data_IF_580495197959
#
_entry.id   IF_580495197959
#
_cell.length_a   1.000
_cell.length_b   1.000
_cell.length_c   1.000
_cell.angle_alpha   90.00
_cell.angle_beta   90.00
_cell.angle_gamma   90.00
#
_symmetry.space_group_name_H-M   'P 1'
#
loop_
_entity.id
_entity.type
_entity.pdbx_description
1 polymer ?
#
# COMPACT_ATOMS: atom_id res chain seq x y z
N UNK A 1 -26.83 -4.92 10.53
CA UNK A 1 -26.01 -4.63 9.19
C UNK A 1 -26.22 -4.06 8.57
N UNK A 2 -25.04 -3.14 7.75
CA UNK A 2 -25.90 -2.27 6.37
C UNK A 2 -25.58 -3.15 5.36
N UNK A 3 -26.32 -2.95 4.31
CA UNK A 3 -25.74 -3.93 3.00
C UNK A 3 -24.68 -4.37 2.46
N UNK A 4 -23.73 -3.49 2.25
CA UNK A 4 -22.60 -3.26 1.76
C UNK A 4 -21.31 -4.64 3.33
N UNK A 5 -21.97 -4.57 4.20
CA UNK A 5 -21.51 -5.34 5.24
C UNK A 5 -22.10 -6.79 5.28
N UNK A 6 -23.17 -7.38 4.22
CA UNK A 6 -22.96 -8.55 4.12
C UNK A 6 -22.35 -9.26 2.94
N UNK A 7 -21.97 -10.26 3.65
CA UNK A 7 -20.57 -11.27 2.71
C UNK A 7 -21.84 -12.27 2.01
N UNK A 8 -23.23 -12.23 1.78
CA UNK A 8 -24.05 -12.93 1.17
C UNK A 8 -24.47 -12.13 -0.51
N UNK A 9 -24.34 -10.57 0.17
CA UNK A 9 -24.25 -10.04 -1.02
C UNK A 9 -23.13 -9.70 -2.21
N UNK A 10 -23.62 -9.89 -3.44
CA UNK A 10 -22.37 -9.90 -4.51
C UNK A 10 -21.30 -8.73 -4.32
N UNK A 11 -20.26 -8.74 -4.66
CA UNK A 11 -18.96 -7.59 -4.46
C UNK A 11 -19.69 -6.09 -4.88
N UNK A 12 -21.25 -6.24 -6.51
CA UNK A 12 -21.12 -5.22 -7.12
C UNK A 12 -22.02 -4.42 -5.77
N UNK A 13 -22.70 -5.30 -5.51
CA UNK A 13 -24.17 -4.57 -4.69
C UNK A 13 -23.55 -3.64 -3.55
N UNK A 14 -22.81 -4.58 -2.80
CA UNK A 14 -22.21 -3.89 -1.65
C UNK A 14 -21.54 -3.22 -2.20
N UNK A 15 -20.74 -2.57 -3.08
CA UNK A 15 -20.09 -1.31 -3.52
C UNK A 15 -20.92 -0.61 -3.80
N UNK A 16 -22.07 -0.91 -4.59
CA UNK A 16 -23.20 0.07 -4.54
C UNK A 16 -23.59 0.64 -3.42
N UNK A 17 -24.08 0.20 -2.78
CA UNK A 17 -24.56 0.88 -1.64
C UNK A 17 -23.69 1.44 -0.65
N UNK A 18 -22.40 0.73 -0.37
CA UNK A 18 -21.62 1.60 0.06
C UNK A 18 -20.99 3.06 -0.56
N UNK A 19 -21.01 2.80 -1.82
CA UNK A 19 -20.85 4.11 -3.01
C UNK A 19 -22.23 4.96 -2.59
N UNK A 20 -23.31 4.82 -2.24
CA UNK A 20 -24.45 5.57 -2.26
C UNK A 20 -24.74 6.17 -0.92
N UNK A 21 -23.67 5.66 -0.35
CA UNK A 21 -23.35 6.35 1.48
C UNK A 21 -22.62 7.22 1.78
N UNK A 22 -21.60 7.08 0.73
CA UNK A 22 -20.23 8.17 0.82
C UNK A 22 -20.63 9.52 0.56
N UNK A 23 -20.30 10.27 1.52
CA UNK A 23 -20.49 12.28 0.89
C UNK A 23 -19.42 11.58 -0.35
N UNK A 24 -19.33 13.46 -0.45
CA UNK A 24 -18.19 13.70 -2.68
C UNK A 24 -17.17 13.87 -1.62
N UNK A 25 -16.96 14.32 -0.58
CA UNK A 25 -15.37 14.37 0.10
C UNK A 25 -14.88 12.81 0.47
N UNK A 26 -15.49 11.94 0.51
CA UNK A 26 -15.45 10.42 1.36
C UNK A 26 -15.05 9.56 -0.31
N UNK A 27 -15.67 9.95 -1.26
CA UNK A 27 -15.74 9.08 -2.58
C UNK A 27 -13.93 10.31 -3.06
N UNK A 28 -14.00 11.28 -2.98
CA UNK A 28 -12.37 11.80 -3.15
C UNK A 28 -11.19 11.19 -2.69
N UNK A 29 -11.43 11.08 -0.97
CA UNK A 29 -10.70 9.95 -0.50
C UNK A 29 -10.37 8.60 -0.76
N UNK A 30 -11.39 8.12 -1.49
CA UNK A 30 -10.84 6.87 -1.65
C UNK A 30 -9.95 6.61 -3.31
N UNK A 31 -10.51 7.74 -4.00
CA UNK A 31 -9.70 7.86 -5.34
C UNK A 31 -8.27 8.43 -5.29
N UNK A 32 -7.92 9.08 -3.96
CA UNK A 32 -6.82 9.70 -3.79
C UNK A 32 -5.79 8.94 -3.49
N UNK A 33 -4.42 8.94 -3.88
CA UNK A 33 -3.22 8.51 -4.25
C UNK A 33 -1.96 9.40 -4.54
N UNK A 34 -2.22 10.81 -3.57
CA UNK A 34 -0.77 11.96 -3.76
C UNK A 34 -0.15 11.70 -2.74
N UNK A 35 -0.06 10.96 -1.42
CA UNK A 35 0.48 10.53 -0.22
C UNK A 35 2.21 10.10 -0.94
N UNK A 36 2.90 10.38 -0.72
CA UNK A 36 4.05 9.03 -0.46
C UNK A 36 4.40 8.26 0.32
N UNK A 37 3.79 6.78 0.39
CA UNK A 37 4.14 6.28 1.64
C UNK A 37 4.90 5.75 2.74
N UNK A 38 6.38 6.50 1.92
CA UNK A 38 7.64 5.70 2.35
C UNK A 38 7.82 7.12 3.35
N UNK A 39 6.74 7.98 3.10
CA UNK A 39 6.82 9.27 4.32
C UNK A 39 6.01 9.41 5.39
N UNK A 40 4.69 8.17 5.03
CA UNK A 40 3.69 8.00 6.13
C UNK A 40 3.79 7.67 7.75
N UNK A 41 4.86 6.65 7.75
CA UNK A 41 5.26 5.98 8.75
C UNK A 41 6.86 6.34 9.09
N UNK A 42 7.04 7.29 10.18
CA UNK A 42 8.57 6.93 10.49
C UNK A 42 9.09 6.05 11.39
N UNK A 43 9.87 5.20 11.23
CA UNK A 43 11.15 4.71 12.23
C UNK A 43 11.81 5.03 13.14
N UNK A 44 12.34 5.02 14.24
CA UNK A 44 13.46 5.72 15.18
C UNK A 44 13.29 4.88 16.37
N UNK A 45 14.73 3.70 15.67
CA UNK A 45 14.94 2.04 16.59
C UNK A 45 13.45 1.20 16.27
N UNK A 46 13.14 0.78 17.36
CA UNK A 46 12.11 0.03 17.14
C UNK A 46 10.48 1.16 17.23
N UNK A 47 10.30 2.13 18.15
CA UNK A 47 9.43 2.74 17.65
C UNK A 47 9.13 3.16 16.25
N UNK A 48 7.56 3.33 15.79
CA UNK A 48 6.88 3.70 14.62
C UNK A 48 5.95 4.72 14.71
N UNK A 49 6.01 5.37 14.53
CA UNK A 49 5.22 6.16 14.72
C UNK A 49 4.31 6.81 13.06
N UNK A 50 3.00 7.54 13.04
CA UNK A 50 2.49 8.02 11.66
C UNK A 50 2.60 9.56 11.84
N UNK A 51 3.22 10.01 10.51
CA UNK A 51 3.64 10.87 10.06
C UNK A 51 2.13 11.94 10.20
N UNK A 52 2.63 13.28 10.42
CA UNK A 52 1.34 14.01 10.55
C UNK A 52 0.50 14.46 9.26
N UNK A 53 1.20 14.41 8.10
CA UNK A 53 0.09 15.01 6.99
C UNK A 53 -0.20 13.83 6.60
N UNK A 54 -0.20 12.52 7.02
CA UNK A 54 -0.96 11.27 6.89
C UNK A 54 -1.93 11.08 7.55
N UNK A 55 -1.92 11.87 8.81
CA UNK A 55 -2.93 11.34 10.02
C UNK A 55 -4.30 12.43 9.07
N UNK A 56 -3.57 14.35 9.09
CA UNK A 56 -4.56 15.28 8.45
C UNK A 56 -4.92 14.87 7.26
N UNK A 57 -4.18 14.03 5.98
CA UNK A 57 -5.03 13.54 5.11
C UNK A 57 -6.00 12.54 5.59
N UNK A 58 -6.29 11.39 5.66
CA UNK A 58 -7.09 10.62 6.05
C UNK A 58 -8.00 11.51 7.54
N UNK A 59 -7.55 12.26 8.36
CA UNK A 59 -8.96 13.11 8.81
C UNK A 59 -9.57 13.95 7.64
N UNK A 60 -9.32 14.48 6.94
CA UNK A 60 -9.41 15.56 6.11
C UNK A 60 -10.83 14.56 4.81
N UNK A 61 -10.22 13.32 4.43
CA UNK A 61 -11.34 12.94 3.73
C UNK A 61 -12.03 11.87 3.82
N UNK A 62 -11.79 11.76 5.78
CA UNK A 62 -12.49 10.51 6.09
C UNK A 62 -12.27 9.40 5.38
N UNK A 63 -10.83 8.69 5.63
CA UNK A 63 -10.37 7.64 4.95
C UNK A 63 -9.41 7.71 3.32
N UNK A 64 -9.18 6.59 3.75
CA UNK A 64 -7.42 6.74 2.24
C UNK A 64 -8.14 5.73 1.24
N UNK A 65 -8.18 5.49 0.22
CA UNK A 65 -8.07 4.44 -1.19
C UNK A 65 -7.18 3.96 -0.89
N UNK A 66 -5.95 4.73 -1.36
CA UNK A 66 -4.77 4.06 -1.81
C UNK A 66 -3.32 4.69 -1.07
N UNK A 67 -2.58 4.19 -0.40
CA UNK A 67 -1.41 4.74 -0.40
C UNK A 67 0.00 3.78 -0.80
N UNK A 68 0.67 4.66 -1.91
CA UNK A 68 1.64 3.94 -2.59
C UNK A 68 2.84 4.40 -1.83
N UNK A 69 3.55 2.95 -2.55
CA UNK A 69 5.68 3.22 -1.88
C UNK A 69 5.68 2.70 -0.17
N UNK A 70 5.17 2.48 0.26
CA UNK A 70 4.57 1.84 2.07
C UNK A 70 6.51 1.94 2.36
N UNK A 71 6.84 0.99 1.42
CA UNK A 71 7.87 0.00 1.51
C UNK A 71 9.40 0.59 0.98
N UNK A 72 9.08 1.78 -0.11
CA UNK A 72 10.09 2.19 -0.86
C UNK A 72 11.07 2.54 -0.32
N UNK A 73 12.30 1.95 -0.61
CA UNK A 73 14.16 2.30 -0.40
C UNK A 73 14.66 2.28 -1.51
N UNK A 74 14.96 3.33 -2.15
CA UNK A 74 15.78 4.07 -2.66
C UNK A 74 16.59 4.91 -2.99
N UNK A 75 17.25 5.70 -3.48
CA UNK A 75 17.67 6.89 -3.54
C UNK A 75 16.84 8.21 -3.34
N UNK A 76 15.65 8.21 -3.92
CA UNK A 76 14.45 9.19 -4.34
C UNK A 76 13.95 9.02 -2.55
N UNK A 77 14.10 7.86 -2.19
CA UNK A 77 13.00 8.18 -0.79
C UNK A 77 13.96 8.49 0.33
N UNK A 78 15.15 8.46 0.09
CA UNK A 78 16.51 8.21 1.04
C UNK A 78 16.14 7.60 2.00
N UNK A 79 15.56 5.71 2.38
CA UNK A 79 14.90 5.40 2.95
C UNK A 79 16.16 4.01 2.89
N UNK A 80 16.92 3.88 4.35
CA UNK A 80 17.73 2.72 4.27
C UNK A 80 17.51 1.74 5.43
N UNK A 81 18.44 0.75 5.55
CA UNK A 81 18.00 -0.27 7.01
C UNK A 81 18.26 0.64 8.43
N UNK A 82 18.56 1.91 8.51
CA UNK A 82 18.55 2.78 9.75
C UNK A 82 17.22 3.22 9.96
N UNK A 83 16.02 3.62 9.00
CA UNK A 83 15.60 4.44 9.05
C UNK A 83 14.20 3.84 8.07
N UNK A 84 14.21 3.38 7.33
CA UNK A 84 13.29 2.52 6.41
C UNK A 84 12.86 1.50 7.02
N UNK A 85 11.60 0.10 6.40
CA UNK A 85 10.76 -0.61 7.07
C UNK A 85 11.25 -1.73 6.66
N UNK A 86 11.65 -2.92 7.12
CA UNK A 86 12.06 -4.31 6.84
C UNK A 86 11.03 -5.45 8.08
N UNK A 87 11.28 -6.65 7.52
CA UNK A 87 11.13 -7.20 8.56
C UNK A 87 9.72 -7.28 9.33
N UNK A 88 9.72 -7.65 10.68
CA UNK A 88 8.35 -7.00 11.28
C UNK A 88 7.99 -5.67 11.56
N UNK A 89 8.87 -4.96 11.44
CA UNK A 89 8.49 -3.94 11.40
C UNK A 89 7.64 -2.77 9.85
N UNK A 90 7.88 -3.80 8.99
CA UNK A 90 7.20 -3.76 7.45
C UNK A 90 5.40 -4.14 8.43
N UNK A 91 5.67 -5.49 8.50
CA UNK A 91 4.11 -5.71 8.94
C UNK A 91 3.52 -4.88 10.40
N UNK A 92 4.51 -4.08 11.20
CA UNK A 92 3.69 -3.63 12.01
C UNK A 92 3.60 -2.14 11.59
N UNK A 93 4.02 -1.57 10.59
CA UNK A 93 3.87 0.04 10.10
C UNK A 93 2.65 -0.05 9.13
N UNK A 94 2.78 -1.33 8.43
CA UNK A 94 0.99 -1.25 7.52
C UNK A 94 0.33 -1.62 8.81
N UNK A 95 -0.25 -2.25 9.78
CA UNK A 95 -1.26 -2.37 10.64
C UNK A 95 -0.89 -0.97 11.74
N UNK A 96 -0.35 -0.44 11.80
CA UNK A 96 -0.30 1.15 12.32
C UNK A 96 -1.14 1.96 11.66
N UNK A 97 -0.56 1.69 10.05
CA UNK A 97 -1.01 2.91 8.95
C UNK A 97 -2.68 2.51 8.77
N UNK A 98 -2.98 0.99 8.43
CA UNK A 98 -4.59 0.61 8.07
C UNK A 98 -5.29 0.97 9.14
N UNK A 99 -4.78 0.36 10.53
CA UNK A 99 -5.84 0.89 12.13
C UNK A 99 -6.32 2.10 11.75
N UNK A 100 -5.42 2.84 12.10
CA UNK A 100 -5.50 4.55 11.81
C UNK A 100 -6.84 4.71 10.90
N UNK A 101 -6.76 4.20 9.47
CA UNK A 101 -7.46 4.63 8.03
C UNK A 101 -8.73 4.28 8.82
N UNK A 102 -8.90 2.32 8.93
CA UNK A 102 -10.23 2.10 9.75
C UNK A 102 -10.77 2.98 10.60
N UNK A 103 -10.07 2.99 11.53
CA UNK A 103 -10.77 3.77 13.19
C UNK A 103 -11.08 5.21 12.46
N UNK A 104 -10.55 5.94 11.61
CA UNK A 104 -11.06 7.13 11.18
C UNK A 104 -11.78 7.18 9.95
N UNK A 105 -12.55 6.13 9.55
CA UNK A 105 -13.09 6.28 8.11
C UNK A 105 -14.64 6.08 8.70
N UNK A 106 -15.63 7.01 8.71
CA UNK A 106 -17.08 6.44 8.78
C UNK A 106 -17.65 5.16 8.20
N UNK A 107 -16.35 4.29 7.74
CA UNK A 107 -17.54 3.04 7.38
C UNK A 107 -16.25 1.72 7.69
N UNK A 108 -15.09 2.20 7.74
CA UNK A 108 -13.86 1.45 8.26
C UNK A 108 -13.43 0.83 6.87
N UNK A 109 -13.40 1.99 5.95
CA UNK A 109 -12.74 1.18 4.34
C UNK A 109 -11.32 1.02 4.81
N UNK A 110 -10.46 0.04 4.52
CA UNK A 110 -9.39 -0.28 4.74
C UNK A 110 -8.62 0.60 3.16
N UNK A 111 -7.56 0.90 3.37
CA UNK A 111 -6.64 1.21 2.57
C UNK A 111 -6.38 0.30 1.66
N UNK A 112 -6.21 0.39 0.04
CA UNK A 112 -4.76 -0.31 -0.34
C UNK A 112 -3.68 0.20 -0.70
N UNK A 113 -2.74 -0.96 -0.77
CA UNK A 113 -1.43 -0.30 -0.33
C UNK A 113 -0.63 -0.94 -1.78
N UNK A 114 -0.16 -0.15 -2.66
CA UNK A 114 0.55 -0.10 -4.30
C UNK A 114 2.13 0.22 -3.69
N UNK A 115 2.67 -0.43 -4.93
CA UNK A 115 3.96 0.16 -5.06
C UNK A 115 4.07 -0.34 -6.40
N UNK A 116 5.16 0.60 -7.21
CA UNK A 116 5.87 0.51 -8.86
C UNK A 116 6.82 -1.30 -8.48
N UNK A 117 6.78 -1.83 -9.57
CA UNK A 117 7.68 -3.00 -9.41
C UNK A 117 8.35 -3.15 -11.07
N UNK A 118 8.72 -2.27 -11.49
CA UNK A 118 9.34 -2.38 -12.99
C UNK A 118 10.68 -3.48 -12.99
N UNK A 119 11.17 -3.68 -11.89
CA UNK A 119 12.36 -4.03 -12.09
C UNK A 119 12.63 -5.30 -10.86
N UNK A 120 11.66 -5.66 -10.28
CA UNK A 120 11.37 -6.08 -8.84
C UNK A 120 10.62 -5.12 -7.74
N UNK A 121 10.87 -5.33 -6.83
CA UNK A 121 10.11 -4.40 -5.28
C UNK A 121 11.42 -3.48 -4.77
N UNK A 122 11.41 -2.28 -4.63
CA UNK A 122 12.35 -1.52 -4.88
C UNK A 122 11.85 -1.05 -2.88
N UNK A 123 12.31 -2.51 -2.31
CA UNK A 123 11.77 -2.74 -0.82
C UNK A 123 13.38 -3.19 -0.09
N UNK A 124 13.61 -2.81 1.09
CA UNK A 124 14.43 -3.40 1.62
C UNK A 124 14.88 -5.00 2.01
N UNK A 125 14.13 -5.37 1.61
CA UNK A 125 13.99 -6.93 1.84
C UNK A 125 13.21 -7.23 0.36
N UNK A 126 13.14 -6.51 -0.61
CA UNK A 126 12.49 -7.04 -2.02
C UNK A 126 13.57 -7.35 -2.86
N UNK A 127 13.05 -8.40 -3.05
CA UNK A 127 13.60 -8.97 -4.55
C UNK A 127 14.00 -7.72 -5.79
N UNK A 128 15.04 -7.29 -6.26
CA UNK A 128 15.58 -7.15 -7.41
C UNK A 128 15.81 -7.60 -8.36
N UNK A 129 15.05 -7.68 -9.57
CA UNK A 129 14.99 -8.30 -11.06
C UNK A 129 15.84 -6.55 -11.73
N UNK A 130 16.61 -7.34 -12.92
CA UNK A 130 16.84 -6.82 -14.38
C UNK A 130 15.31 -5.74 -14.34
N UNK A 131 15.67 -4.49 -15.00
CA UNK A 131 15.27 -3.83 -15.82
C UNK A 131 14.40 -4.32 -16.57
N UNK A 132 13.12 -3.91 -17.24
CA UNK A 132 12.08 -4.80 -18.56
C UNK A 132 12.65 -5.15 -19.76
N UNK A 133 13.67 -3.95 -19.87
CA UNK A 133 14.31 -3.56 -21.16
C UNK A 133 15.58 -4.34 -21.19
N UNK A 134 16.47 -4.85 -20.04
CA UNK A 134 17.09 -5.76 -20.30
C UNK A 134 16.50 -7.34 -19.84
N UNK A 135 15.43 -7.68 -19.61
CA UNK A 135 14.82 -8.58 -19.24
C UNK A 135 14.15 -9.12 -20.49
N UNK A 136 13.84 -8.61 -21.67
CA UNK A 136 13.23 -8.47 -22.79
C UNK A 136 14.30 -8.84 -23.64
N UNK A 137 15.38 -8.57 -23.52
CA UNK A 137 16.53 -8.38 -24.29
C UNK A 137 17.08 -9.94 -24.29
N UNK A 138 16.95 -10.55 -23.26
CA UNK A 138 17.56 -12.06 -23.33
C UNK A 138 16.57 -12.74 -24.37
N UNK A 139 15.62 -12.67 -24.83
CA UNK A 139 14.56 -13.34 -25.60
C UNK A 139 14.19 -14.80 -25.12
N UNK A 140 14.03 -14.56 -23.49
CA UNK A 140 13.67 -15.86 -23.09
C UNK A 140 12.71 -15.90 -22.31
N UNK A 141 11.36 -16.03 -22.41
CA UNK A 141 10.16 -15.64 -22.66
C UNK A 141 10.06 -16.40 -20.53
N UNK A 142 10.05 -17.73 -20.76
CA UNK A 142 10.27 -18.64 -19.59
C UNK A 142 10.70 -18.21 -18.41
N UNK A 143 12.22 -17.66 -18.89
CA UNK A 143 12.91 -17.07 -17.47
C UNK A 143 12.15 -15.98 -17.27
N UNK A 144 11.44 -14.61 -17.70
CA UNK A 144 10.58 -14.22 -16.75
C UNK A 144 9.32 -14.48 -16.01
N UNK A 145 9.04 -15.51 -16.56
CA UNK A 145 7.50 -16.30 -16.04
C UNK A 145 8.19 -16.66 -14.38
N UNK A 146 9.70 -17.84 -14.50
CA UNK A 146 9.88 -17.77 -13.40
C UNK A 146 10.46 -16.78 -12.38
N UNK A 147 11.23 -15.71 -13.09
CA UNK A 147 11.15 -14.98 -12.35
C UNK A 147 10.28 -14.36 -11.77
N UNK A 148 9.09 -13.91 -12.03
CA UNK A 148 7.86 -13.34 -11.84
C UNK A 148 7.10 -14.24 -10.66
N UNK A 149 7.24 -15.48 -10.86
CA UNK A 149 6.91 -16.23 -9.86
C UNK A 149 7.24 -16.18 -8.24
N UNK A 150 8.71 -16.23 -8.80
CA UNK A 150 9.68 -16.11 -7.44
C UNK A 150 9.39 -14.47 -6.75
N UNK A 151 8.71 -13.80 -7.48
CA UNK A 151 8.77 -12.67 -7.03
C UNK A 151 7.42 -12.21 -6.41
N UNK A 152 6.48 -13.02 -6.78
CA UNK A 152 4.92 -12.89 -6.29
C UNK A 152 4.77 -13.97 -4.92
N UNK A 153 6.00 -14.81 -4.78
CA UNK A 153 6.09 -15.39 -3.83
C UNK A 153 7.02 -14.61 -2.63
N UNK A 154 8.02 -14.08 -2.44
CA UNK A 154 8.67 -13.14 -2.09
C UNK A 154 7.85 -12.32 -0.97
N UNK A 155 6.55 -11.77 -1.83
CA UNK A 155 5.70 -10.59 -1.61
C UNK A 155 4.61 -11.39 -0.65
N UNK A 156 4.36 -12.84 -0.58
CA UNK A 156 3.46 -13.45 0.40
C UNK A 156 3.83 -13.52 1.43
N UNK A 157 4.64 -13.88 1.92
CA UNK A 157 5.59 -14.12 3.27
C UNK A 157 6.23 -13.09 4.13
#
# INVERSE_FOLDING_TARGET
>A
MLPFQDPKLSPKERAHDLCARLTCREKVGQLNQRLYGFRSVRREGEQLTLDEAFQKEVLHFGGLGTLYGLYRADPWSGRTRENGLYGENAVRAYNLAQRFVVEHSRFGIPMLVSSECPHGHQALDGYLLPVNLAAGATFQPELLYEAGKKYTLTQLN
#
